data_IF_315716457454
#
_entry.id   IF_315716457454
#
_cell.length_a   1.000
_cell.length_b   1.000
_cell.length_c   1.000
_cell.angle_alpha   90.00
_cell.angle_beta   90.00
_cell.angle_gamma   90.00
#
_symmetry.space_group_name_H-M   'P 1'
#
loop_
_entity.id
_entity.type
_entity.pdbx_description
1 polymer ?
#
# COMPACT_ATOMS: atom_id res chain seq x y z
N UNK A 1 9.87 24.49 0.60
CA UNK A 1 9.53 24.48 1.98
C UNK A 1 7.98 24.73 1.54
N UNK A 2 7.38 24.36 0.70
CA UNK A 2 5.89 24.58 1.04
C UNK A 2 5.29 23.31 0.69
N UNK A 3 6.21 22.05 -0.09
CA UNK A 3 5.75 20.57 0.74
C UNK A 3 5.46 20.06 1.69
N UNK A 4 5.83 20.48 2.43
CA UNK A 4 5.42 19.89 3.75
C UNK A 4 4.24 20.09 4.94
N UNK A 5 3.83 21.49 4.48
CA UNK A 5 2.37 22.07 4.99
C UNK A 5 1.46 20.88 4.33
N UNK A 6 1.37 21.34 3.05
CA UNK A 6 0.17 19.89 1.94
C UNK A 6 0.43 18.46 2.79
N UNK A 7 1.66 17.95 2.88
CA UNK A 7 1.92 16.82 3.15
C UNK A 7 0.59 16.27 4.35
N UNK A 8 1.24 17.17 5.56
CA UNK A 8 0.36 17.39 6.96
C UNK A 8 -1.27 17.20 7.02
N UNK A 9 -1.61 17.77 5.68
CA UNK A 9 -3.08 18.90 5.59
C UNK A 9 -3.65 17.30 4.65
N UNK A 10 -2.86 16.64 4.00
CA UNK A 10 -3.53 15.03 3.29
C UNK A 10 -3.71 13.88 4.42
N UNK A 11 -1.97 14.01 5.49
CA UNK A 11 -2.17 13.15 6.54
C UNK A 11 -3.78 13.31 7.38
N UNK A 12 -3.76 14.28 7.65
CA UNK A 12 -4.88 14.92 8.20
C UNK A 12 -6.42 14.65 8.25
N UNK A 13 -6.72 15.08 6.39
CA UNK A 13 -7.84 14.99 6.29
C UNK A 13 -8.32 13.34 5.51
N UNK A 14 -7.20 12.84 5.38
CA UNK A 14 -7.16 10.95 5.39
C UNK A 14 -7.51 10.63 6.52
N UNK A 15 -6.90 11.02 8.10
CA UNK A 15 -7.14 10.64 8.87
C UNK A 15 -8.23 10.60 9.54
N UNK A 16 -9.06 12.17 9.33
CA UNK A 16 -10.34 12.19 9.16
C UNK A 16 -11.32 11.25 8.54
N UNK A 17 -11.39 11.07 7.47
CA UNK A 17 -12.24 10.31 6.64
C UNK A 17 -11.92 9.14 6.72
N UNK A 18 -10.40 8.29 7.50
CA UNK A 18 -10.85 6.96 7.86
C UNK A 18 -11.62 6.80 8.85
N UNK A 19 -11.56 7.94 9.85
CA UNK A 19 -11.71 7.77 11.18
C UNK A 19 -13.35 7.52 10.57
N UNK A 20 -14.05 8.60 9.85
CA UNK A 20 -15.26 8.85 9.71
C UNK A 20 -16.29 7.16 9.06
N UNK A 21 -15.22 7.17 8.10
CA UNK A 21 -15.83 5.71 7.38
C UNK A 21 -15.60 4.37 8.41
N UNK A 22 -14.44 4.56 9.48
CA UNK A 22 -14.66 3.33 11.04
C UNK A 22 -16.14 3.56 11.50
N UNK A 23 -16.66 4.77 11.64
CA UNK A 23 -17.61 5.03 12.88
C UNK A 23 -18.84 4.38 12.07
N UNK A 24 -18.88 4.68 10.78
CA UNK A 24 -19.90 4.19 9.87
C UNK A 24 -20.50 2.44 9.88
N UNK A 25 -19.21 2.28 9.70
CA UNK A 25 -18.98 0.34 8.94
C UNK A 25 -18.85 -0.59 10.43
N UNK A 26 -18.39 -0.16 11.74
CA UNK A 26 -18.12 -1.22 12.53
C UNK A 26 -17.34 -1.59 12.27
N UNK A 27 -16.55 -2.86 13.99
CA UNK A 27 -15.48 -3.13 13.75
C UNK A 27 -14.61 -3.68 12.61
N UNK A 28 -13.77 -2.57 12.80
CA UNK A 28 -12.66 -3.25 11.15
C UNK A 28 -11.83 -3.93 11.25
N UNK A 29 -12.08 -4.74 10.28
CA UNK A 29 -11.02 -5.90 9.76
C UNK A 29 -9.05 -5.43 9.62
N UNK A 30 -8.40 -5.41 11.04
CA UNK A 30 -7.31 -4.97 10.55
C UNK A 30 -6.13 -6.11 10.84
N UNK A 31 -5.00 -6.38 10.09
CA UNK A 31 -3.86 -6.80 10.29
C UNK A 31 -2.77 -6.55 10.68
N UNK A 32 -2.11 -7.23 11.56
CA UNK A 32 -0.93 -6.19 11.60
C UNK A 32 0.51 -7.20 10.31
N UNK A 33 0.90 -6.41 9.98
CA UNK A 33 1.57 -6.53 8.73
C UNK A 33 3.27 -6.07 8.69
N UNK A 34 3.92 -6.65 7.98
CA UNK A 34 5.66 -6.04 7.48
C UNK A 34 5.31 -5.42 6.14
N UNK A 35 5.66 -4.12 6.14
CA UNK A 35 5.42 -2.79 4.50
C UNK A 35 6.87 -3.23 4.21
N UNK A 36 7.42 -3.64 2.74
CA UNK A 36 8.80 -3.00 2.47
C UNK A 36 7.99 -2.17 1.33
N UNK A 37 9.52 -1.66 0.52
CA UNK A 37 8.90 -0.70 -0.85
C UNK A 37 9.49 -1.46 -2.01
N UNK A 38 8.84 -1.59 -3.37
CA UNK A 38 10.01 -2.03 -4.52
C UNK A 38 9.52 -0.57 -5.57
N UNK A 39 10.52 -0.68 -6.42
CA UNK A 39 10.20 -0.26 -7.93
C UNK A 39 10.41 -0.56 -9.05
N UNK A 40 10.06 0.18 -10.29
CA UNK A 40 10.13 -0.75 -11.70
C UNK A 40 11.48 -0.81 -12.48
N UNK A 41 12.72 -0.62 -11.11
CA UNK A 41 13.75 -1.09 -11.54
C UNK A 41 14.24 -2.56 -11.43
N UNK A 42 14.84 -3.28 -12.35
CA UNK A 42 15.36 -4.46 -12.59
C UNK A 42 15.92 -5.01 -11.65
N UNK A 43 16.79 -4.17 -10.60
CA UNK A 43 17.26 -5.31 -9.47
C UNK A 43 15.65 -5.49 -8.23
N UNK A 44 14.55 -4.67 -8.88
CA UNK A 44 13.64 -5.10 -7.44
C UNK A 44 12.61 -5.93 -7.96
N UNK A 45 11.93 -5.64 -9.82
CA UNK A 45 11.34 -6.44 -10.46
C UNK A 45 12.01 -7.74 -11.44
N UNK A 46 13.08 -7.80 -11.78
CA UNK A 46 13.29 -9.01 -12.66
C UNK A 46 12.87 -8.49 -13.90
N UNK A 47 12.14 -7.51 -14.68
CA UNK A 47 11.31 -7.03 -15.75
C UNK A 47 10.82 -5.93 -15.59
N UNK A 48 10.98 -5.09 -16.71
CA UNK A 48 10.61 -3.63 -16.64
C UNK A 48 9.64 -3.00 -17.26
N UNK A 49 8.83 -4.01 -17.57
CA UNK A 49 7.03 -3.97 -17.93
C UNK A 49 6.40 -2.84 -17.13
N UNK A 50 6.68 -2.60 -15.88
CA UNK A 50 5.37 -1.58 -14.95
C UNK A 50 4.30 -2.22 -14.80
N UNK A 51 4.16 -3.68 -15.26
CA UNK A 51 2.98 -3.89 -15.22
C UNK A 51 2.33 -5.21 -14.02
N UNK A 52 2.10 -4.65 -13.37
CA UNK A 52 1.10 -5.49 -12.05
C UNK A 52 0.47 -6.96 -12.21
N UNK A 53 0.30 -7.54 -11.42
CA UNK A 53 -0.46 -9.09 -11.74
C UNK A 53 -2.07 -8.39 -12.13
N UNK A 54 -2.41 -7.56 -11.54
CA UNK A 54 -3.70 -7.08 -11.66
C UNK A 54 -4.04 -7.00 -13.63
N UNK A 55 -2.66 -6.62 -14.30
CA UNK A 55 -2.95 -6.08 -15.53
C UNK A 55 -2.74 -4.87 -15.90
N UNK A 56 -2.62 -3.92 -14.23
CA UNK A 56 -2.43 -2.50 -14.85
C UNK A 56 -1.11 -2.06 -14.49
N UNK A 57 -1.03 -1.02 -14.91
CA UNK A 57 0.32 -0.34 -14.71
C UNK A 57 0.60 0.27 -13.20
N UNK A 58 1.87 -0.27 -12.42
CA UNK A 58 2.12 -0.10 -11.09
C UNK A 58 2.49 1.65 -11.05
N UNK A 59 1.30 2.19 -9.80
CA UNK A 59 1.78 3.48 -9.02
C UNK A 59 1.47 3.71 -8.25
N UNK A 60 2.64 4.61 -8.15
CA UNK A 60 3.28 5.37 -7.03
C UNK A 60 2.03 5.87 -5.95
N UNK A 61 1.87 5.87 -4.53
CA UNK A 61 0.49 6.36 -3.57
C UNK A 61 -0.62 5.72 -4.62
N UNK A 62 -0.56 4.27 -4.67
CA UNK A 62 -1.87 3.59 -5.43
C UNK A 62 -1.05 2.15 -4.95
N UNK A 63 -0.33 1.79 -5.82
CA UNK A 63 -0.27 0.22 -5.76
C UNK A 63 0.66 -0.12 -4.66
N UNK A 64 -0.22 -1.49 -4.51
CA UNK A 64 0.82 -2.49 -3.50
C UNK A 64 0.86 -3.93 -3.91
N UNK A 65 1.69 -4.83 -3.68
CA UNK A 65 1.69 -6.07 -3.76
C UNK A 65 1.52 -6.87 -2.38
N UNK A 66 0.38 -7.78 -2.70
CA UNK A 66 0.71 -8.25 -1.50
C UNK A 66 0.30 -10.06 -1.43
N UNK A 67 -0.40 -11.48 -0.90
CA UNK A 67 -1.00 -12.50 -0.81
C UNK A 67 -1.93 -12.45 -0.69
N UNK A 68 -2.49 -12.43 -2.16
CA UNK A 68 -3.93 -13.05 -2.76
C UNK A 68 -5.10 -13.85 -1.84
N UNK A 69 -4.30 -14.38 -1.49
CA UNK A 69 -4.57 -15.88 -0.58
C UNK A 69 -5.06 -14.89 0.92
N UNK A 70 -4.55 -13.37 1.39
CA UNK A 70 -4.50 -13.29 2.88
C UNK A 70 -5.32 -11.82 2.46
N UNK A 71 -5.00 -11.38 1.34
CA UNK A 71 -6.07 -9.73 0.92
C UNK A 71 -6.22 -9.90 -0.41
N UNK A 72 -7.61 -9.84 -1.05
CA UNK A 72 -7.65 -10.41 -2.61
C UNK A 72 -7.27 -8.91 -3.13
N UNK A 73 -7.12 -8.94 -4.27
CA UNK A 73 -6.37 -8.02 -5.46
C UNK A 73 -7.90 -7.03 -5.54
N UNK A 74 -7.72 -6.14 -5.60
CA UNK A 74 -8.40 -5.24 -5.57
C UNK A 74 -9.06 -4.31 -4.38
N UNK A 75 -8.82 -4.97 -3.19
CA UNK A 75 -9.40 -4.29 -1.96
C UNK A 75 -7.90 -3.30 -1.92
N UNK A 76 -9.20 -2.04 -1.16
CA UNK A 76 -8.62 -0.89 -0.70
C UNK A 76 -8.44 -0.92 0.52
N UNK A 77 -7.17 -0.41 1.01
CA UNK A 77 -6.75 -0.65 2.37
C UNK A 77 -5.83 0.68 2.85
N UNK A 78 -6.32 0.87 3.69
CA UNK A 78 -5.36 2.09 4.66
C UNK A 78 -4.43 1.55 5.81
N UNK A 79 -2.84 1.92 5.56
CA UNK A 79 -1.70 1.82 6.32
C UNK A 79 -1.28 2.49 7.31
N UNK A 80 -1.67 2.45 8.40
CA UNK A 80 -1.86 3.31 9.49
C UNK A 80 -0.20 4.47 9.66
N UNK A 81 -0.36 5.11 9.02
CA UNK A 81 1.07 5.86 9.12
C UNK A 81 1.32 6.53 7.68
N UNK A 82 1.25 5.34 6.94
CA UNK A 82 1.73 5.42 5.61
C UNK A 82 0.55 6.33 4.49
N UNK A 83 -0.55 5.33 4.42
CA UNK A 83 -1.59 6.04 3.49
C UNK A 83 -2.47 5.15 2.83
N UNK A 84 -2.99 5.55 1.89
CA UNK A 84 -4.30 4.34 1.35
C UNK A 84 -3.91 4.31 0.15
N UNK A 85 -3.98 2.83 0.03
CA UNK A 85 -3.41 1.71 -1.23
C UNK A 85 -4.57 0.84 -1.63
N UNK A 86 -4.21 0.23 -2.81
CA UNK A 86 -4.74 -0.63 -3.63
C UNK A 86 -4.09 -2.23 -3.89
N UNK A 87 -4.66 -3.12 -3.81
CA UNK A 87 -3.98 -4.30 -3.58
C UNK A 87 -3.83 -4.44 -4.88
N UNK A 88 -2.97 -4.48 -6.25
CA UNK A 88 -3.28 -4.40 -7.39
C UNK A 88 -2.05 -5.43 -7.72
N UNK A 89 -0.69 -5.82 -7.31
CA UNK A 89 0.32 -6.62 -7.65
C UNK A 89 0.29 -7.76 -6.61
N UNK A 90 1.16 -8.73 -6.79
CA UNK A 90 1.61 -10.30 -6.27
C UNK A 90 2.84 -10.26 -6.78
N UNK A 91 3.44 -11.07 -5.26
CA UNK A 91 5.08 -11.02 -5.33
C UNK A 91 5.29 -12.52 -4.94
N UNK A 92 6.28 -13.33 -5.34
CA UNK A 92 6.66 -14.43 -5.69
C UNK A 92 7.04 -14.78 -3.87
N UNK A 93 7.87 -13.52 -3.65
CA UNK A 93 8.26 -13.86 -2.10
C UNK A 93 7.09 -12.97 -1.22
N UNK A 94 6.07 -12.05 -1.66
CA UNK A 94 5.30 -11.50 -0.57
C UNK A 94 4.24 -12.45 -0.26
N UNK A 95 4.51 -12.91 1.25
CA UNK A 95 3.56 -14.30 1.55
C UNK A 95 2.99 -13.72 2.95
N UNK A 96 1.64 -14.07 3.22
CA UNK A 96 1.20 -13.92 4.40
C UNK A 96 0.90 -12.26 4.89
N UNK A 97 1.15 -12.19 5.99
CA UNK A 97 0.82 -10.84 6.25
C UNK A 97 1.74 -9.31 5.81
N UNK A 98 2.61 -9.91 4.63
CA UNK A 98 3.76 -8.51 3.90
C UNK A 98 2.97 -7.95 3.15
N UNK A 99 3.47 -6.62 2.96
CA UNK A 99 2.69 -5.59 2.09
C UNK A 99 3.88 -5.25 1.23
N UNK A 100 4.27 -4.96 0.31
CA UNK A 100 5.59 -4.30 -0.93
C UNK A 100 4.68 -3.48 -1.57
N UNK A 101 5.17 -1.83 -1.37
CA UNK A 101 4.78 -0.54 -1.47
C UNK A 101 5.45 -0.25 -3.09
N UNK A 102 4.61 0.06 -3.67
CA UNK A 102 5.24 0.63 -5.11
C UNK A 102 6.05 1.87 -4.75
N UNK A 103 7.16 2.51 -5.29
CA UNK A 103 7.60 3.73 -6.04
C UNK A 103 7.65 3.87 -6.96
N UNK A 104 8.33 4.90 -7.17
CA UNK A 104 9.03 5.49 -8.63
C UNK A 104 10.41 5.51 -8.62
N UNK A 105 10.94 5.40 -7.46
CA UNK A 105 12.37 5.83 -7.27
C UNK A 105 13.01 4.83 -6.47
N UNK A 106 13.99 4.44 -6.80
CA UNK A 106 15.10 3.23 -6.32
C UNK A 106 15.62 3.33 -4.77
N UNK A 107 16.08 4.30 -4.66
CA UNK A 107 16.36 5.21 -3.51
C UNK A 107 15.49 5.59 -2.56
N UNK A 108 14.36 5.87 -2.82
CA UNK A 108 13.27 5.97 -2.24
C UNK A 108 12.71 5.06 -1.33
N UNK A 109 12.71 4.10 -2.23
CA UNK A 109 12.08 2.14 -1.67
C UNK A 109 13.19 2.13 -0.67
N UNK A 110 14.48 1.88 -0.94
CA UNK A 110 15.52 1.64 0.11
C UNK A 110 15.53 2.41 1.43
N UNK A 111 15.01 3.98 1.01
CA UNK A 111 14.78 4.88 2.63
C UNK A 111 13.89 4.52 3.03
N UNK A 112 12.79 3.82 2.53
CA UNK A 112 11.53 3.79 3.30
C UNK A 112 11.92 2.33 3.95
N UNK A 113 12.87 1.75 3.58
CA UNK A 113 13.15 0.57 4.45
C UNK A 113 11.84 -0.71 4.50
N UNK A 114 11.88 -1.13 5.95
CA UNK A 114 10.85 -2.45 6.61
C UNK A 114 9.80 -1.47 7.62
N UNK A 115 8.53 -1.80 7.77
CA UNK A 115 8.08 -1.25 8.93
C UNK A 115 6.93 -1.85 8.96
N UNK A 116 6.84 -1.99 10.76
CA UNK A 116 5.59 -2.96 10.39
C UNK A 116 4.54 -1.79 11.35
N UNK A 117 3.01 -2.00 10.98
CA UNK A 117 1.75 -1.02 11.16
C UNK A 117 0.82 -1.82 10.50
N UNK A 118 -0.13 -1.40 10.97
CA UNK A 118 -1.58 -2.06 10.88
C UNK A 118 -2.24 -1.62 9.32
N UNK A 119 -2.73 -2.64 9.17
CA UNK A 119 -3.74 -2.61 7.88
C UNK A 119 -4.90 -2.56 8.21
N UNK A 120 -5.47 -1.49 7.67
CA UNK A 120 -7.14 -1.55 7.76
C UNK A 120 -7.67 -1.66 6.40
N UNK A 121 -8.54 -2.94 6.38
CA UNK A 121 -9.54 -2.61 4.91
C UNK A 121 -10.86 -1.87 5.21
N UNK A 122 -10.61 -1.21 3.76
CA UNK A 122 -11.85 -0.09 3.90
C UNK A 122 -12.61 -0.48 2.49
N UNK A 123 -12.51 -1.65 1.61
CA UNK A 123 -12.76 -2.38 0.78
C UNK A 123 -12.76 -3.21 0.24
N UNK A 124 -13.52 -4.54 0.63
CA UNK A 124 -13.29 -5.66 -0.11
C UNK A 124 -13.96 -6.12 -1.15
N UNK A 125 -13.14 -6.60 -2.37
CA UNK A 125 -13.77 -6.86 -3.35
C UNK A 125 -13.88 -7.90 -3.50
N UNK A 126 -15.26 -8.39 -3.58
CA UNK A 126 -16.20 -9.86 -3.77
C UNK A 126 -15.99 -10.52 -5.03
#
# INVERSE_FOLDING_TARGET
MPQEKQQHAVEQTATVAWRDYYKDHGSAKFLDVEVTAYCPCHICCGKCDGITSSGKPAQANRTIAIDPAVIPLGTMLYLEGIGIFVAEDTGGVIKGNKIDLFMNDHQHALEFGVKTTKAYILQEKI
#
